data_IF_933122951832
#
_entry.id   IF_933122951832
#
_cell.length_a   1.000
_cell.length_b   1.000
_cell.length_c   1.000
_cell.angle_alpha   90.00
_cell.angle_beta   90.00
_cell.angle_gamma   90.00
#
_symmetry.space_group_name_H-M   'P 1'
#
loop_
_entity.id
_entity.type
_entity.pdbx_description
1 polymer ?
#
# COMPACT_ATOMS: atom_id res chain seq x y z
N UNK A 1 22.14 -3.40 -16.14
CA UNK A 1 21.68 -2.38 -15.32
C UNK A 1 20.82 -2.89 -14.45
N UNK A 2 20.86 -2.76 -12.89
CA UNK A 2 19.74 -2.64 -11.94
C UNK A 2 18.74 -1.62 -12.96
N UNK A 3 17.58 -1.56 -12.46
CA UNK A 3 16.51 -0.49 -13.07
C UNK A 3 16.62 0.48 -11.60
N UNK A 4 17.10 1.41 -12.01
CA UNK A 4 16.82 2.74 -10.98
C UNK A 4 14.90 2.82 -10.60
N UNK A 5 14.73 1.68 -9.19
CA UNK A 5 13.92 1.63 -9.07
C UNK A 5 13.91 2.56 -7.41
N UNK A 6 13.16 3.49 -7.38
CA UNK A 6 12.28 4.56 -6.23
C UNK A 6 11.38 4.00 -5.40
N UNK A 7 11.20 3.94 -4.35
CA UNK A 7 9.94 3.29 -3.34
C UNK A 7 9.78 3.94 -2.12
N UNK A 8 8.63 4.76 -2.05
CA UNK A 8 8.51 5.27 -0.93
C UNK A 8 7.13 5.11 -0.66
N UNK A 9 6.98 5.53 1.07
CA UNK A 9 5.37 5.26 1.90
C UNK A 9 5.13 6.53 2.22
N UNK A 10 4.13 6.83 2.40
CA UNK A 10 3.26 7.48 3.31
C UNK A 10 4.34 9.38 3.30
N UNK A 11 5.58 9.45 2.95
CA UNK A 11 6.56 10.19 3.67
C UNK A 11 6.25 11.93 3.53
N UNK A 12 5.50 12.34 2.03
CA UNK A 12 4.71 13.49 1.97
C UNK A 12 3.50 14.32 2.73
N UNK A 13 2.40 12.27 2.20
CA UNK A 13 1.40 12.80 2.85
C UNK A 13 0.18 12.13 3.84
N UNK A 14 1.41 11.49 4.53
CA UNK A 14 1.01 10.59 5.77
C UNK A 14 0.51 10.86 6.65
N UNK A 15 -0.64 10.25 7.50
CA UNK A 15 -1.57 10.09 9.01
C UNK A 15 -0.29 10.85 9.74
N UNK A 16 0.56 10.32 9.92
CA UNK A 16 1.62 10.77 11.30
C UNK A 16 2.33 12.55 10.84
N UNK A 17 2.13 12.55 9.49
CA UNK A 17 2.68 14.21 9.72
C UNK A 17 1.41 15.10 9.73
N UNK A 18 0.46 14.74 10.48
CA UNK A 18 -1.08 15.47 10.54
C UNK A 18 -0.64 15.04 11.94
N UNK A 19 -0.91 16.22 13.06
CA UNK A 19 -1.27 15.33 14.96
C UNK A 19 -2.92 15.40 14.42
N UNK A 20 -3.28 14.81 15.45
CA UNK A 20 -4.80 14.16 15.74
C UNK A 20 -5.73 15.05 15.71
N UNK A 21 -5.25 16.54 16.45
CA UNK A 21 -6.28 17.75 16.59
C UNK A 21 -6.28 18.71 15.52
N UNK A 22 -5.11 18.64 13.78
CA UNK A 22 -5.32 18.91 12.89
C UNK A 22 -5.92 18.38 11.73
N UNK A 23 -6.17 17.38 12.37
CA UNK A 23 -7.10 16.31 10.96
C UNK A 23 -8.16 16.55 10.28
N UNK A 24 -8.31 17.12 9.22
CA UNK A 24 -9.10 17.65 8.38
C UNK A 24 -9.17 16.87 7.06
N UNK A 25 -9.85 15.99 6.76
CA UNK A 25 -9.47 15.48 5.52
C UNK A 25 -10.22 16.04 4.09
N UNK A 26 -10.94 17.28 4.73
CA UNK A 26 -11.47 18.17 3.78
C UNK A 26 -10.06 19.20 3.17
N UNK A 27 -9.00 19.47 4.06
CA UNK A 27 -8.33 20.51 3.77
C UNK A 27 -6.89 19.24 3.13
N UNK A 28 -6.41 18.24 3.81
CA UNK A 28 -5.13 17.63 3.45
C UNK A 28 -5.32 17.47 2.15
N UNK A 29 -4.24 17.49 1.67
CA UNK A 29 -3.77 17.66 0.26
C UNK A 29 -2.26 16.65 0.11
N UNK A 30 -2.76 16.05 -1.60
CA UNK A 30 -1.67 14.70 -1.63
C UNK A 30 -0.65 15.60 -2.70
N UNK A 31 -0.66 16.71 -2.43
CA UNK A 31 0.70 17.42 -3.65
C UNK A 31 2.13 17.10 -3.22
N UNK A 32 2.44 16.97 -2.29
CA UNK A 32 3.92 16.49 -1.88
C UNK A 32 3.82 15.21 -2.49
N UNK A 33 3.34 14.21 -2.59
CA UNK A 33 3.01 12.91 -3.19
C UNK A 33 3.36 12.94 -4.80
N UNK A 34 3.20 14.47 -5.31
CA UNK A 34 3.09 14.18 -7.17
C UNK A 34 4.57 14.25 -7.39
N UNK A 35 4.78 16.15 -5.81
CA UNK A 35 6.51 16.34 -6.05
C UNK A 35 7.39 15.21 -6.17
N UNK A 36 7.31 14.16 -4.98
CA UNK A 36 8.28 12.80 -5.14
C UNK A 36 8.42 12.48 -6.58
N UNK A 37 6.86 11.90 -6.57
CA UNK A 37 7.07 11.46 -8.44
C UNK A 37 7.65 12.22 -9.06
N UNK A 38 7.56 13.76 -9.27
CA UNK A 38 8.36 14.86 -10.39
C UNK A 38 9.51 14.33 -9.91
N UNK A 39 9.96 14.63 -8.74
CA UNK A 39 11.42 14.09 -8.21
C UNK A 39 12.40 12.78 -9.53
N UNK A 40 11.01 11.84 -9.02
CA UNK A 40 11.89 10.61 -9.10
C UNK A 40 12.24 10.71 -11.05
N UNK A 41 11.11 11.30 -11.71
CA UNK A 41 10.76 11.25 -13.13
C UNK A 41 11.75 12.39 -13.38
N UNK A 42 12.84 13.22 -12.40
CA UNK A 42 13.49 13.93 -12.68
C UNK A 42 15.05 13.52 -13.09
N UNK A 43 15.22 12.44 -11.61
CA UNK A 43 16.38 10.96 -11.97
C UNK A 43 16.24 10.82 -12.83
N UNK A 44 15.56 10.14 -13.76
CA UNK A 44 15.64 9.24 -15.01
C UNK A 44 14.80 8.11 -14.47
N UNK A 45 14.29 7.27 -13.78
CA UNK A 45 13.82 6.16 -13.01
C UNK A 45 12.75 5.65 -14.70
N UNK A 46 12.88 4.40 -14.76
CA UNK A 46 11.99 3.89 -15.47
C UNK A 46 11.10 3.53 -15.08
N UNK A 47 10.97 2.88 -13.47
CA UNK A 47 10.06 2.30 -13.17
C UNK A 47 9.97 2.66 -11.26
N UNK A 48 8.83 3.08 -11.02
CA UNK A 48 8.54 3.81 -9.88
C UNK A 48 7.36 2.64 -9.00
N UNK A 49 7.65 2.43 -7.96
CA UNK A 49 7.31 1.48 -6.90
C UNK A 49 6.69 2.47 -5.62
N UNK A 50 5.13 3.15 -5.48
CA UNK A 50 4.61 3.52 -4.78
C UNK A 50 3.85 2.80 -3.97
N UNK A 51 4.07 2.96 -2.17
CA UNK A 51 3.40 2.82 -1.60
C UNK A 51 2.56 3.80 -0.31
N UNK A 52 1.08 3.14 -1.37
CA UNK A 52 -0.06 4.68 -0.60
C UNK A 52 -0.72 4.39 0.58
N UNK A 53 -0.11 3.18 1.40
CA UNK A 53 -1.09 3.06 3.05
C UNK A 53 -0.62 4.05 3.69
N UNK A 54 -1.44 4.41 4.77
CA UNK A 54 -0.99 5.04 5.87
C UNK A 54 -1.12 6.70 5.63
N UNK A 55 -2.04 7.35 4.81
CA UNK A 55 -2.66 8.49 3.93
C UNK A 55 -3.12 9.32 5.03
N UNK A 56 -3.18 10.23 5.01
CA UNK A 56 -3.50 11.38 5.43
C UNK A 56 -5.17 12.53 4.57
N UNK A 57 -4.83 12.44 3.30
CA UNK A 57 -5.96 12.97 2.47
C UNK A 57 -6.95 12.01 2.19
N UNK A 58 -8.11 12.62 1.63
CA UNK A 58 -9.14 12.29 1.23
C UNK A 58 -9.60 12.99 0.11
N UNK A 59 -8.54 13.46 -0.67
CA UNK A 59 -8.63 14.58 -2.19
C UNK A 59 -8.35 13.99 -3.31
N UNK A 60 -8.78 12.32 -3.79
CA UNK A 60 -8.71 11.77 -4.89
C UNK A 60 -7.44 11.87 -5.45
N UNK A 61 -6.24 12.26 -5.03
CA UNK A 61 -5.24 12.18 -5.42
C UNK A 61 -5.01 13.61 -5.80
N UNK A 62 -6.10 14.64 -6.42
CA UNK A 62 -6.26 16.00 -6.84
C UNK A 62 -4.95 16.56 -7.01
N UNK A 63 -4.57 16.97 -5.30
CA UNK A 63 -3.38 17.45 -5.29
C UNK A 63 -1.80 17.21 -6.14
N UNK A 64 -2.00 16.04 -6.08
CA UNK A 64 -0.60 14.97 -6.44
C UNK A 64 -0.45 15.27 -8.14
N UNK A 65 -2.27 14.96 -8.78
CA UNK A 65 -2.08 15.05 -10.19
C UNK A 65 -1.87 16.75 -10.74
N UNK A 66 -2.26 17.35 -10.11
CA UNK A 66 -2.19 18.62 -10.40
C UNK A 66 -0.63 19.00 -10.06
N UNK A 67 0.51 18.64 -9.00
CA UNK A 67 1.76 18.70 -8.73
C UNK A 67 2.23 18.44 -10.32
N UNK A 68 1.76 17.45 -10.54
CA UNK A 68 2.15 16.64 -12.04
C UNK A 68 2.08 17.52 -13.04
N UNK A 69 1.02 18.21 -13.33
CA UNK A 69 0.82 19.29 -14.03
C UNK A 69 -0.54 18.88 -14.75
N UNK A 70 -1.42 18.54 -14.27
CA UNK A 70 -3.06 18.39 -14.92
C UNK A 70 -3.56 19.57 -14.48
N UNK A 71 -4.42 20.42 -14.74
CA UNK A 71 -5.24 21.44 -14.41
C UNK A 71 -6.67 21.07 -14.09
N UNK A 72 -7.03 20.92 -12.66
CA UNK A 72 -8.31 20.68 -11.96
C UNK A 72 -9.52 22.48 -11.90
N UNK A 73 -10.03 22.51 -12.50
CA UNK A 73 -10.72 23.34 -12.33
C UNK A 73 -12.27 23.98 -12.25
N UNK A 74 -12.67 24.74 -11.40
CA UNK A 74 -14.29 24.84 -11.25
C UNK A 74 -14.93 25.41 -12.58
N UNK A 75 -16.14 25.90 -12.47
CA UNK A 75 -17.06 26.41 -13.85
C UNK A 75 -16.91 27.67 -14.04
N UNK A 76 -15.74 28.71 -12.69
CA UNK A 76 -15.37 29.56 -13.39
C UNK A 76 -14.23 29.81 -14.12
N UNK A 77 -13.68 28.73 -14.03
CA UNK A 77 -11.99 28.27 -14.59
C UNK A 77 -11.11 28.47 -13.69
N UNK A 78 -10.99 28.67 -12.70
CA UNK A 78 -10.04 28.61 -11.38
C UNK A 78 -9.84 27.55 -11.23
N UNK A 79 -8.50 27.65 -10.80
CA UNK A 79 -7.95 26.22 -10.17
C UNK A 79 -8.24 25.73 -8.50
N UNK A 80 -9.33 24.30 -8.74
CA UNK A 80 -10.08 24.16 -7.06
C UNK A 80 -8.87 24.20 -6.22
N UNK A 81 -9.79 24.84 -4.80
CA UNK A 81 -8.79 24.93 -3.25
C UNK A 81 -8.15 23.41 -3.45
N UNK A 82 -7.09 23.44 -2.22
CA UNK A 82 -6.63 22.67 -1.66
C UNK A 82 -7.68 20.98 -1.14
N UNK A 83 -7.01 20.45 -1.00
CA UNK A 83 -7.61 19.15 -0.07
C UNK A 83 -9.07 18.33 -0.75
N UNK A 84 -9.59 17.37 -0.16
CA UNK A 84 -11.18 17.05 -0.61
C UNK A 84 -12.29 18.16 -0.68
N UNK A 85 -12.07 19.01 -0.10
CA UNK A 85 -13.25 20.04 -0.82
C UNK A 85 -13.39 20.99 -1.92
N UNK A 86 -11.91 20.95 -2.23
CA UNK A 86 -12.01 21.63 -3.53
C UNK A 86 -12.44 20.57 -4.92
N UNK A 87 -12.77 19.49 -4.66
CA UNK A 87 -13.05 18.47 -5.49
C UNK A 87 -15.09 18.95 -5.40
N UNK A 88 -15.22 19.84 -4.52
CA UNK A 88 -16.61 20.23 -3.94
C UNK A 88 -17.05 21.15 -5.48
N UNK A 89 -16.17 21.80 -6.10
CA UNK A 89 -16.09 22.86 -6.98
C UNK A 89 -15.57 22.54 -8.83
N UNK A 90 -15.24 21.25 -8.72
CA UNK A 90 -14.34 20.71 -10.05
C UNK A 90 -15.71 20.63 -11.05
N UNK A 91 -15.03 20.89 -12.24
CA UNK A 91 -15.90 21.08 -13.49
C UNK A 91 -15.45 20.63 -14.32
N UNK A 92 -13.85 20.78 -14.57
CA UNK A 92 -13.19 20.16 -15.55
C UNK A 92 -12.12 19.87 -15.45
N UNK A 93 -11.11 18.83 -15.70
CA UNK A 93 -10.08 18.13 -15.68
C UNK A 93 -9.16 18.22 -17.37
N UNK A 94 -8.03 18.82 -17.32
CA UNK A 94 -7.25 19.12 -18.31
C UNK A 94 -6.27 18.82 -18.14
N UNK A 95 -5.56 17.66 -18.89
CA UNK A 95 -3.95 17.04 -18.86
C UNK A 95 -3.15 17.15 -19.75
N UNK A 96 -3.46 18.45 -20.59
CA UNK A 96 -2.58 19.18 -21.87
C UNK A 96 -1.02 19.08 -21.16
N UNK A 97 -1.26 20.03 -19.63
CA UNK A 97 0.41 19.91 -19.07
C UNK A 97 0.59 18.66 -17.86
N UNK A 98 0.10 17.56 -17.94
CA UNK A 98 0.33 16.61 -17.28
C UNK A 98 1.76 16.15 -17.89
N UNK A 99 2.57 15.58 -16.94
CA UNK A 99 4.16 15.61 -17.31
C UNK A 99 4.13 13.87 -18.15
N UNK A 100 4.83 14.68 -19.23
CA UNK A 100 4.96 13.74 -20.69
C UNK A 100 5.70 12.58 -20.10
N UNK A 101 6.23 11.98 -19.40
CA UNK A 101 7.09 11.16 -18.58
C UNK A 101 6.22 10.25 -18.10
N UNK A 102 5.36 10.22 -17.56
CA UNK A 102 4.32 9.48 -16.91
C UNK A 102 4.01 7.54 -17.61
N UNK A 103 3.94 8.63 -18.90
CA UNK A 103 3.39 7.41 -19.85
C UNK A 103 4.63 6.36 -20.05
N UNK A 104 5.56 7.03 -20.38
CA UNK A 104 6.91 6.12 -20.27
C UNK A 104 7.35 5.56 -19.47
N UNK A 105 6.76 5.89 -18.47
CA UNK A 105 7.49 5.42 -16.88
C UNK A 105 6.58 3.61 -16.14
N UNK A 106 7.04 3.00 -16.20
CA UNK A 106 6.87 1.72 -15.19
C UNK A 106 6.43 2.29 -14.23
N UNK A 107 4.58 1.98 -13.73
CA UNK A 107 4.29 2.93 -12.18
C UNK A 107 3.60 1.67 -11.52
N UNK A 108 3.94 1.48 -10.49
CA UNK A 108 3.37 0.06 -10.20
C UNK A 108 2.78 0.75 -8.59
N UNK A 109 1.63 0.43 -8.10
CA UNK A 109 1.23 0.73 -6.80
C UNK A 109 0.93 0.01 -5.55
N UNK A 110 1.46 -0.06 -4.79
CA UNK A 110 0.94 -1.23 -3.88
C UNK A 110 -0.29 -0.79 -3.11
N UNK A 111 -1.15 -1.52 -3.53
CA UNK A 111 -2.60 -1.89 -3.62
C UNK A 111 -3.27 -3.00 -2.72
N UNK A 112 -3.38 -3.49 -1.50
CA UNK A 112 -3.48 -4.21 -0.67
C UNK A 112 -5.41 -4.48 -0.24
N UNK A 113 -5.52 -3.25 -0.55
CA UNK A 113 -8.03 -3.38 -0.30
C UNK A 113 -7.98 -3.36 -1.95
N UNK A 114 -9.50 -3.76 -1.67
CA UNK A 114 -10.09 -3.96 -2.94
C UNK A 114 -10.92 -2.64 -3.22
N UNK A 115 -11.17 -2.22 -1.97
CA UNK A 115 -12.22 -0.85 -2.02
C UNK A 115 -12.17 0.08 -2.98
N UNK A 116 -13.70 0.23 -3.49
CA UNK A 116 -13.92 0.91 -4.68
C UNK A 116 -13.79 2.71 -4.00
N UNK A 117 -13.39 3.61 -5.76
CA UNK A 117 -13.71 5.10 -5.11
C UNK A 117 -14.57 5.61 -4.42
N UNK A 118 -15.77 4.95 -4.27
CA UNK A 118 -17.04 5.30 -3.97
C UNK A 118 -17.80 4.72 -2.99
N UNK A 119 -18.89 5.07 -2.41
CA UNK A 119 -20.15 4.71 -1.82
C UNK A 119 -19.79 3.71 -0.75
N UNK A 120 -20.66 2.23 -0.27
CA UNK A 120 -20.40 1.62 1.23
C UNK A 120 -19.27 1.40 2.00
N UNK A 121 -18.74 1.05 1.31
CA UNK A 121 -16.84 0.70 1.14
C UNK A 121 -16.32 1.51 0.60
N UNK A 122 -16.61 2.11 -0.27
CA UNK A 122 -15.72 3.82 -0.54
C UNK A 122 -14.60 4.33 0.14
N UNK A 123 -13.68 4.88 -0.28
CA UNK A 123 -12.55 5.15 0.32
C UNK A 123 -12.93 6.52 1.39
N UNK A 124 -13.91 7.11 1.65
CA UNK A 124 -14.36 8.34 1.96
C UNK A 124 -15.41 7.40 3.49
N UNK A 125 -16.22 6.34 2.91
CA UNK A 125 -16.58 5.50 4.01
C UNK A 125 -16.04 4.62 4.94
N UNK A 126 -14.99 3.96 4.39
CA UNK A 126 -14.00 3.12 5.35
C UNK A 126 -12.91 3.61 5.38
N UNK A 127 -12.30 4.36 4.90
CA UNK A 127 -10.99 5.13 5.50
C UNK A 127 -11.15 6.54 5.81
N UNK A 128 -11.79 7.32 5.65
CA UNK A 128 -12.40 8.41 6.44
C UNK A 128 -12.17 8.66 7.67
N UNK A 129 -13.38 7.91 8.43
CA UNK A 129 -12.97 7.88 10.05
C UNK A 129 -12.09 8.35 10.52
N UNK A 130 -10.72 6.79 10.15
CA UNK A 130 -9.13 7.34 10.91
C UNK A 130 -8.64 8.36 10.41
N UNK A 131 -8.92 9.33 9.43
CA UNK A 131 -8.63 10.53 8.79
C UNK A 131 -9.10 11.65 9.39
N UNK A 132 -10.17 11.43 10.53
CA UNK A 132 -11.06 12.69 10.94
C UNK A 132 -12.18 12.70 10.60
N UNK A 133 -12.83 12.21 9.35
CA UNK A 133 -14.06 12.71 8.73
C UNK A 133 -15.40 12.52 9.67
N UNK A 134 -16.21 12.98 10.24
CA UNK A 134 -17.08 13.17 10.72
C UNK A 134 -18.35 12.42 9.60
N UNK A 135 -19.57 12.00 9.88
CA UNK A 135 -20.32 11.32 9.45
C UNK A 135 -20.91 12.04 7.66
N UNK A 136 -21.21 13.37 8.16
CA UNK A 136 -21.08 14.68 7.28
C UNK A 136 -20.23 15.13 6.57
N UNK A 137 -19.12 15.33 7.22
CA UNK A 137 -18.30 15.07 6.32
C UNK A 137 -17.83 13.88 5.15
N UNK A 138 -17.81 12.28 5.47
CA UNK A 138 -18.21 11.11 4.45
C UNK A 138 -19.41 11.38 3.62
N UNK A 139 -20.05 11.95 3.95
CA UNK A 139 -21.41 12.51 2.94
C UNK A 139 -21.18 13.02 1.53
N UNK A 140 -20.56 14.48 2.30
CA UNK A 140 -20.03 15.37 0.93
C UNK A 140 -18.73 14.66 0.17
N UNK A 141 -17.41 14.23 1.30
CA UNK A 141 -16.36 13.68 0.12
C UNK A 141 -16.72 12.63 -0.68
N UNK A 142 -17.81 11.63 -0.51
CA UNK A 142 -18.38 10.78 -1.28
C UNK A 142 -18.85 11.19 -2.20
N UNK A 143 -19.90 12.40 -2.29
CA UNK A 143 -20.39 13.02 -3.61
C UNK A 143 -19.38 13.60 -3.90
N UNK A 144 -18.53 14.41 -3.72
CA UNK A 144 -17.49 14.88 -4.93
C UNK A 144 -16.54 13.57 -5.14
N UNK A 145 -16.09 13.09 -4.64
CA UNK A 145 -15.54 11.76 -5.55
C UNK A 145 -16.29 11.10 -6.22
N UNK A 146 -17.69 10.77 -6.25
CA UNK A 146 -18.40 10.51 -7.25
C UNK A 146 -18.49 11.29 -8.15
N UNK A 147 -18.48 12.70 -8.06
CA UNK A 147 -18.32 13.77 -9.51
C UNK A 147 -17.12 13.56 -9.96
N UNK A 148 -15.61 13.50 -9.11
CA UNK A 148 -15.11 13.73 -9.87
C UNK A 148 -14.57 11.91 -10.46
N UNK A 149 -15.03 11.18 -10.20
CA UNK A 149 -15.00 9.71 -10.82
C UNK A 149 -15.94 9.70 -12.15
N UNK A 150 -17.34 11.09 -12.22
CA UNK A 150 -17.49 10.89 -13.91
C UNK A 150 -16.93 12.33 -14.48
N UNK A 151 -16.21 12.94 -14.03
CA UNK A 151 -15.17 13.97 -14.74
C UNK A 151 -14.15 13.07 -15.47
N UNK A 152 -13.35 12.52 -14.53
CA UNK A 152 -12.05 11.57 -14.89
C UNK A 152 -13.23 10.37 -16.11
N UNK A 153 -14.32 10.32 -16.06
CA UNK A 153 -14.40 9.52 -17.33
C UNK A 153 -15.07 9.93 -18.72
N UNK A 154 -15.83 11.43 -18.24
CA UNK A 154 -15.91 12.15 -19.16
C UNK A 154 -14.52 13.17 -20.24
N UNK A 155 -13.33 13.42 -19.28
CA UNK A 155 -12.41 14.14 -19.85
C UNK A 155 -11.36 13.24 -20.06
N UNK A 156 -11.20 12.17 -19.26
CA UNK A 156 -10.11 11.09 -19.85
C UNK A 156 -10.27 9.71 -20.32
N UNK A 157 -11.86 9.78 -20.24
CA UNK A 157 -12.29 8.76 -21.13
C UNK A 157 -11.80 7.14 -20.29
N UNK A 158 -11.64 7.39 -18.61
CA UNK A 158 -10.98 6.11 -18.37
C UNK A 158 -11.81 6.20 -17.32
N UNK A 159 -12.73 4.74 -17.20
CA UNK A 159 -13.80 4.84 -16.24
C UNK A 159 -13.04 3.87 -14.66
N UNK A 160 -13.76 4.66 -13.73
CA UNK A 160 -12.57 4.08 -12.62
C UNK A 160 -13.49 3.79 -11.11
N UNK A 161 -15.07 4.04 -11.89
CA UNK A 161 -15.75 3.78 -10.71
C UNK A 161 -15.48 2.20 -10.09
N UNK A 162 -15.17 1.34 -11.06
CA UNK A 162 -15.68 -0.01 -10.99
C UNK A 162 -14.11 -0.76 -10.91
N UNK A 163 -13.13 0.15 -10.08
CA UNK A 163 -12.18 -0.12 -10.12
C UNK A 163 -11.64 -0.61 -8.83
N UNK A 164 -11.44 -1.97 -8.85
CA UNK A 164 -11.05 -2.36 -7.51
C UNK A 164 -9.52 -1.81 -6.56
N UNK A 165 -9.83 -1.11 -5.72
CA UNK A 165 -8.68 -0.75 -4.83
C UNK A 165 -8.58 0.83 -5.17
N UNK A 166 -9.52 1.19 -6.26
CA UNK A 166 -9.42 2.62 -6.69
C UNK A 166 -9.73 3.75 -5.83
N UNK A 167 -10.55 3.51 -4.56
CA UNK A 167 -10.96 3.80 -2.86
C UNK A 167 -9.26 4.12 -2.29
N UNK A 168 -8.20 3.21 -2.32
CA UNK A 168 -7.05 3.20 -1.41
C UNK A 168 -6.04 4.79 -1.69
N UNK A 169 -6.01 4.85 -0.38
CA UNK A 169 -5.19 6.37 -0.10
C UNK A 169 -6.22 7.48 -0.17
N UNK A 170 -7.88 7.66 -0.16
CA UNK A 170 -8.66 8.44 -0.55
C UNK A 170 -9.13 8.70 -1.77
N UNK A 171 -8.75 8.02 -2.40
CA UNK A 171 -9.20 7.87 -4.18
C UNK A 171 -7.44 7.99 -5.00
N UNK A 172 -6.57 8.37 -4.59
CA UNK A 172 -5.42 8.25 -4.75
C UNK A 172 -5.13 7.08 -5.75
N UNK A 173 -5.61 6.19 -5.48
CA UNK A 173 -5.54 4.88 -6.50
C UNK A 173 -6.15 5.10 -7.71
N UNK A 174 -7.67 5.40 -7.35
CA UNK A 174 -7.83 5.87 -8.71
C UNK A 174 -7.27 6.79 -9.64
N UNK A 175 -6.71 8.23 -8.85
CA UNK A 175 -5.99 8.87 -9.84
C UNK A 175 -4.87 8.52 -10.46
N UNK A 176 -3.78 7.74 -9.75
CA UNK A 176 -2.57 7.25 -10.30
C UNK A 176 -3.09 5.58 -11.30
N UNK A 177 -3.85 5.02 -11.49
CA UNK A 177 -4.37 4.69 -12.51
C UNK A 177 -4.84 5.40 -13.18
N UNK A 178 -6.00 6.25 -13.82
CA UNK A 178 -6.52 7.43 -14.91
C UNK A 178 -5.32 8.43 -15.46
N UNK A 179 -4.69 8.99 -14.47
CA UNK A 179 -3.91 9.75 -14.86
C UNK A 179 -2.40 9.54 -15.34
N UNK A 180 -1.60 8.61 -14.42
CA UNK A 180 -0.53 7.86 -14.12
C UNK A 180 -0.27 6.82 -15.07
N UNK A 181 -1.69 5.93 -15.52
CA UNK A 181 -1.21 5.03 -16.45
C UNK A 181 -0.58 3.61 -15.25
N UNK A 182 -0.81 3.48 -13.98
CA UNK A 182 -0.08 2.83 -12.69
C UNK A 182 -1.08 1.76 -12.81
N UNK A 183 -0.03 0.74 -12.62
CA UNK A 183 -0.96 -0.66 -12.64
C UNK A 183 -0.96 -0.95 -10.39
N UNK A 184 -2.02 -1.15 -10.04
CA UNK A 184 -2.72 -1.48 -8.54
C UNK A 184 -2.53 -3.17 -8.76
N UNK A 185 -1.38 -3.39 -8.06
CA UNK A 185 -1.12 -4.75 -7.89
C UNK A 185 -0.52 -4.84 -6.04
N UNK A 186 -1.01 -5.98 -5.55
CA UNK A 186 -0.67 -6.25 -3.88
C UNK A 186 0.78 -5.69 -4.02
N UNK A 187 0.95 -5.77 -2.73
CA UNK A 187 2.05 -5.40 -2.45
C UNK A 187 3.51 -6.34 -2.13
N UNK A 188 3.35 -7.32 -1.80
CA UNK A 188 3.60 -8.32 -1.95
C UNK A 188 4.28 -8.99 -3.33
N UNK A 189 3.38 -8.80 -4.31
CA UNK A 189 3.38 -9.21 -5.68
C UNK A 189 4.88 -8.26 -6.18
N UNK A 190 4.56 -6.94 -5.84
CA UNK A 190 5.70 -5.71 -6.57
C UNK A 190 7.08 -6.13 -6.13
N UNK A 191 6.51 -6.40 -4.22
CA UNK A 191 8.19 -6.82 -3.81
C UNK A 191 8.89 -8.09 -4.45
N UNK A 192 8.02 -8.85 -4.16
CA UNK A 192 8.66 -10.15 -4.92
C UNK A 192 9.65 -10.28 -6.01
N UNK A 193 8.82 -9.46 -7.54
CA UNK A 193 9.25 -9.37 -8.58
C UNK A 193 10.62 -8.61 -8.45
N UNK A 194 10.24 -7.27 -7.88
CA UNK A 194 11.32 -6.44 -7.54
C UNK A 194 12.05 -6.77 -7.36
N UNK A 195 12.42 -7.81 -6.59
CA UNK A 195 13.47 -8.32 -5.64
C UNK A 195 13.85 -9.97 -6.08
N UNK A 196 13.45 -10.33 -7.17
CA UNK A 196 13.79 -11.73 -7.70
C UNK A 196 13.62 -11.96 -7.36
N UNK A 197 12.73 -12.45 -6.15
CA UNK A 197 12.59 -13.13 -4.72
C UNK A 197 12.14 -14.80 -5.35
N UNK A 198 11.46 -15.29 -6.64
CA UNK A 198 11.57 -16.58 -7.08
C UNK A 198 12.66 -17.18 -7.34
N UNK A 199 13.61 -16.26 -8.26
CA UNK A 199 15.20 -16.87 -8.76
C UNK A 199 15.64 -17.28 -7.47
N UNK A 200 15.61 -16.29 -6.08
CA UNK A 200 16.32 -17.18 -5.33
C UNK A 200 15.69 -18.48 -4.53
N UNK A 201 14.67 -17.89 -4.57
CA UNK A 201 13.83 -19.31 -3.77
C UNK A 201 14.24 -20.56 -4.10
N UNK A 202 13.94 -20.82 -5.80
CA UNK A 202 14.13 -21.73 -6.44
C UNK A 202 15.52 -22.64 -6.51
N UNK A 203 16.64 -21.76 -5.71
CA UNK A 203 18.27 -22.46 -5.39
C UNK A 203 18.06 -22.57 -3.80
N UNK A 204 17.39 -22.20 -3.13
CA UNK A 204 17.45 -22.35 -1.71
C UNK A 204 16.83 -23.82 -1.23
N UNK A 205 17.70 -23.60 -0.01
CA UNK A 205 17.41 -25.79 0.20
C UNK A 205 16.02 -25.23 1.36
N UNK A 206 15.96 -23.71 2.21
CA UNK A 206 15.42 -23.86 2.99
C UNK A 206 14.53 -22.32 2.72
N UNK A 207 13.34 -21.90 3.20
CA UNK A 207 13.00 -20.25 3.46
C UNK A 207 12.96 -19.92 4.45
N UNK A 208 13.32 -19.22 5.37
CA UNK A 208 12.66 -18.67 6.47
C UNK A 208 11.99 -16.83 6.29
N UNK A 209 10.51 -17.08 6.96
CA UNK A 209 9.83 -15.62 7.03
C UNK A 209 9.55 -15.00 8.05
N UNK A 210 8.64 -14.01 7.90
CA UNK A 210 8.31 -13.51 9.21
C UNK A 210 7.83 -12.09 8.88
N UNK A 211 6.91 -12.00 9.89
CA UNK A 211 5.89 -10.44 10.38
C UNK A 211 5.99 -10.43 12.23
N UNK A 212 4.98 -9.18 12.07
CA UNK A 212 5.23 -8.90 13.15
C UNK A 212 4.48 -9.64 14.33
N UNK A 213 3.35 -9.75 13.72
CA UNK A 213 2.02 -10.66 13.89
C UNK A 213 1.66 -11.82 12.71
N UNK A 214 1.00 -12.72 12.96
CA UNK A 214 1.26 -14.00 12.22
C UNK A 214 -0.54 -14.50 12.67
N UNK A 215 -1.65 -14.01 11.99
CA UNK A 215 -2.96 -14.45 12.57
C UNK A 215 -3.83 -14.79 11.03
N UNK A 216 -5.05 -15.02 11.28
CA UNK A 216 -5.88 -15.46 9.94
C UNK A 216 -5.43 -14.23 9.13
N UNK A 217 -5.33 -13.04 9.49
CA UNK A 217 -5.29 -12.02 8.37
C UNK A 217 -4.10 -12.17 7.72
N UNK A 218 -2.96 -13.00 7.81
CA UNK A 218 -1.58 -13.01 7.33
C UNK A 218 -2.16 -14.13 5.72
N UNK A 219 -2.95 -15.09 6.03
CA UNK A 219 -3.48 -15.70 4.50
C UNK A 219 -4.27 -14.70 3.69
N UNK A 220 -4.41 -13.28 3.86
CA UNK A 220 -5.06 -12.51 2.57
C UNK A 220 -3.83 -12.20 1.77
N UNK A 221 -2.95 -12.60 1.97
CA UNK A 221 -1.43 -12.27 1.23
C UNK A 221 -0.94 -11.36 1.62
N UNK A 222 -0.71 -11.21 2.72
CA UNK A 222 0.77 -10.44 3.92
C UNK A 222 2.17 -11.30 3.08
N UNK A 223 3.22 -11.11 3.61
CA UNK A 223 4.79 -11.29 3.01
C UNK A 223 4.82 -12.77 3.45
N UNK A 224 4.43 -13.27 4.86
CA UNK A 224 5.04 -14.65 5.07
C UNK A 224 3.89 -15.87 3.80
N UNK A 225 2.77 -15.78 3.42
CA UNK A 225 2.44 -16.75 2.64
C UNK A 225 2.69 -16.09 1.26
N UNK A 226 2.93 -14.75 0.87
CA UNK A 226 3.37 -15.00 -0.53
C UNK A 226 4.87 -15.37 -0.70
N UNK A 227 5.75 -15.44 -0.11
CA UNK A 227 7.11 -16.23 0.55
C UNK A 227 6.76 -17.55 0.01
N UNK A 228 5.60 -17.70 0.90
CA UNK A 228 5.44 -19.45 0.94
C UNK A 228 5.00 -20.00 0.27
N UNK A 229 3.87 -19.65 -0.42
CA UNK A 229 3.24 -19.87 -1.98
C UNK A 229 4.26 -19.91 -3.30
N UNK A 230 5.58 -18.84 -3.19
CA UNK A 230 6.36 -19.15 -4.16
C UNK A 230 7.40 -20.45 -4.10
N UNK A 231 7.72 -20.52 -2.44
CA UNK A 231 8.70 -20.94 -2.01
C UNK A 231 8.11 -22.75 -2.69
N UNK A 232 6.60 -22.97 -2.44
CA UNK A 232 6.31 -24.33 -2.63
C UNK A 232 6.09 -24.59 -3.77
N UNK A 233 5.62 -23.82 -4.47
CA UNK A 233 6.13 -24.07 -6.76
C UNK A 233 7.76 -24.99 -6.57
N UNK A 234 8.18 -24.45 -5.75
CA UNK A 234 9.76 -25.51 -5.74
C UNK A 234 10.06 -26.76 -4.82
N UNK A 235 8.96 -26.61 -3.75
CA UNK A 235 8.77 -27.71 -3.14
C UNK A 235 10.02 -27.44 -2.36
N UNK A 236 10.03 -26.19 -1.65
CA UNK A 236 11.16 -26.00 -0.80
C UNK A 236 10.17 -25.69 0.69
N UNK A 237 10.78 -26.23 1.77
CA UNK A 237 10.37 -25.82 3.12
C UNK A 237 10.73 -24.88 3.60
N UNK A 238 9.50 -23.86 4.52
CA UNK A 238 9.16 -22.47 4.65
C UNK A 238 8.69 -22.64 5.95
N UNK A 239 9.65 -21.92 7.41
CA UNK A 239 9.39 -21.39 8.28
C UNK A 239 9.20 -20.04 8.97
N UNK A 240 7.99 -19.83 9.00
CA UNK A 240 7.78 -18.78 9.56
C UNK A 240 7.97 -18.48 11.23
N UNK A 241 8.76 -17.22 11.19
CA UNK A 241 9.09 -16.70 12.52
C UNK A 241 8.25 -15.44 12.97
N UNK A 242 7.33 -15.35 13.95
CA UNK A 242 6.38 -14.06 14.22
C UNK A 242 6.64 -13.38 15.29
N UNK A 243 6.70 -12.29 16.12
CA UNK A 243 6.64 -11.47 17.11
C UNK A 243 5.52 -11.65 17.84
N UNK A 244 4.18 -12.37 17.23
CA UNK A 244 2.67 -12.95 18.19
C UNK A 244 2.31 -13.91 17.31
N UNK A 245 1.19 -14.81 17.98
CA UNK A 245 0.47 -15.74 17.40
C UNK A 245 -0.07 -15.38 18.11
N UNK A 246 -1.44 -15.49 17.01
CA UNK A 246 -3.42 -16.02 17.68
C UNK A 246 -3.44 -17.52 17.62
N UNK A 247 -4.67 -17.65 18.26
CA UNK A 247 -5.36 -19.12 18.50
C UNK A 247 -5.39 -19.64 17.09
N UNK A 248 -5.77 -18.47 16.40
CA UNK A 248 -6.36 -19.05 15.01
C UNK A 248 -4.80 -19.41 13.90
N UNK A 249 -3.53 -19.35 14.48
CA UNK A 249 -1.90 -19.33 13.57
C UNK A 249 -2.30 -20.89 13.06
N UNK A 250 -2.87 -22.00 13.20
CA UNK A 250 -2.82 -22.89 12.56
C UNK A 250 -3.24 -22.91 11.10
N UNK A 251 -4.20 -21.68 10.80
CA UNK A 251 -4.75 -21.69 9.27
C UNK A 251 -3.72 -21.67 8.61
N UNK A 252 -2.18 -21.13 8.51
CA UNK A 252 -1.15 -20.72 8.10
C UNK A 252 -0.33 -21.96 7.63
N UNK A 253 -0.53 -23.37 8.31
CA UNK A 253 -0.17 -24.23 7.36
C UNK A 253 -0.75 -24.72 6.47
N UNK A 254 -1.88 -24.51 6.35
CA UNK A 254 -2.62 -24.95 4.96
C UNK A 254 -2.53 -23.79 4.00
N UNK A 255 -1.83 -22.68 4.18
CA UNK A 255 -1.26 -21.70 2.96
C UNK A 255 -0.05 -22.04 3.09
N UNK A 256 1.21 -23.01 3.13
CA UNK A 256 2.09 -23.45 3.36
C UNK A 256 3.26 -22.94 3.92
N UNK A 257 3.04 -22.78 5.17
CA UNK A 257 3.89 -22.53 6.21
C UNK A 257 4.33 -23.83 6.61
N UNK A 258 5.09 -24.45 6.43
CA UNK A 258 5.91 -25.82 7.06
C UNK A 258 5.51 -26.30 8.55
N UNK A 259 6.18 -24.88 9.43
CA UNK A 259 6.14 -24.97 10.91
C UNK A 259 5.77 -23.34 10.90
N UNK A 260 5.32 -22.62 12.21
CA UNK A 260 5.28 -21.22 12.75
C UNK A 260 5.92 -21.49 14.25
N UNK A 261 7.19 -20.59 14.37
CA UNK A 261 7.34 -19.93 16.30
C UNK A 261 7.01 -18.66 16.35
N UNK A 262 6.59 -18.83 17.31
CA UNK A 262 6.58 -16.94 17.85
C UNK A 262 7.80 -16.82 18.58
N UNK A 263 8.06 -15.65 18.82
CA UNK A 263 9.53 -14.55 19.11
C UNK A 263 9.16 -14.88 20.90
N UNK A 264 8.34 -14.42 21.16
CA UNK A 264 7.82 -14.78 22.68
C UNK A 264 7.94 -16.07 23.11
N UNK A 265 9.35 -15.86 24.36
CA UNK A 265 9.34 -16.98 25.12
C UNK A 265 9.28 -16.65 26.64
N UNK A 266 9.20 -16.10 27.16
CA UNK A 266 8.69 -15.34 28.32
C UNK A 266 7.41 -14.80 28.61
N UNK A 267 6.71 -14.28 29.65
CA UNK A 267 5.53 -13.57 30.13
C UNK A 267 6.09 -11.75 30.16
N UNK A 268 6.22 -11.08 29.44
CA UNK A 268 6.50 -9.90 29.24
C UNK A 268 5.28 -8.77 28.47
N UNK A 269 5.66 -7.46 28.85
CA UNK A 269 5.26 -6.22 28.23
C UNK A 269 5.41 -6.29 27.39
N UNK A 270 4.53 -5.26 26.11
CA UNK A 270 4.54 -5.36 25.16
C UNK A 270 5.98 -4.34 24.45
N UNK A 271 6.17 -3.57 25.64
CA UNK A 271 7.70 -2.60 25.65
C UNK A 271 8.56 -3.51 25.96
N UNK A 272 8.63 -4.18 26.78
CA UNK A 272 9.90 -5.30 26.90
C UNK A 272 10.20 -5.96 25.44
N UNK A 273 8.56 -7.30 25.05
CA UNK A 273 8.60 -7.36 23.67
C UNK A 273 9.38 -6.77 22.24
N UNK A 274 9.26 -5.49 22.74
CA UNK A 274 9.92 -4.57 21.21
C UNK A 274 11.24 -4.19 21.64
N UNK A 275 11.47 -3.91 23.03
CA UNK A 275 12.77 -3.42 23.56
C UNK A 275 13.77 -4.49 23.20
N UNK A 276 13.29 -5.65 23.60
CA UNK A 276 14.41 -7.12 23.37
C UNK A 276 13.46 -8.04 22.28
N UNK A 277 13.00 -7.22 21.17
CA UNK A 277 12.66 -7.90 20.10
C UNK A 277 13.97 -8.45 19.16
N UNK A 278 14.86 -7.95 18.89
CA UNK A 278 16.32 -8.69 18.24
C UNK A 278 16.61 -9.51 18.36
N UNK A 279 16.76 -10.07 19.91
CA UNK A 279 17.27 -10.74 20.64
C UNK A 279 16.44 -11.93 20.93
N UNK A 280 14.97 -11.77 20.91
CA UNK A 280 14.48 -12.47 21.22
C UNK A 280 14.08 -13.53 19.39
N UNK A 281 14.03 -12.37 18.56
CA UNK A 281 14.14 -13.36 16.92
C UNK A 281 15.39 -13.98 16.66
N UNK A 282 16.41 -13.70 17.20
CA UNK A 282 17.82 -14.60 17.34
C UNK A 282 17.83 -15.65 18.12
N UNK A 283 17.48 -16.00 18.95
CA UNK A 283 17.25 -17.13 20.16
C UNK A 283 15.68 -18.07 19.52
N UNK A 284 15.04 -17.74 18.91
CA UNK A 284 14.13 -18.57 18.10
C UNK A 284 14.52 -18.90 17.04
N UNK A 285 16.07 -18.12 15.85
CA UNK A 285 16.09 -18.81 15.01
C UNK A 285 17.45 -19.56 15.27
N UNK A 286 17.96 -19.59 16.32
CA UNK A 286 18.90 -20.60 17.00
C UNK A 286 17.80 -22.03 17.21
N UNK A 287 17.00 -21.96 18.07
CA UNK A 287 15.82 -23.03 18.03
C UNK A 287 15.62 -24.10 16.89
N UNK A 288 15.18 -22.84 16.15
CA UNK A 288 14.81 -23.58 14.90
C UNK A 288 15.54 -24.38 14.04
N UNK A 289 16.80 -23.55 14.03
CA UNK A 289 18.39 -23.98 13.50
C UNK A 289 18.72 -25.38 14.48
N UNK A 290 18.57 -25.22 15.23
CA UNK A 290 18.82 -26.68 16.07
C UNK A 290 18.39 -27.80 16.57
N UNK A 291 16.27 -27.32 16.40
CA UNK A 291 15.23 -28.70 15.97
C UNK A 291 15.68 -29.36 14.61
N UNK A 292 15.84 -28.22 13.29
CA UNK A 292 16.39 -28.74 12.30
C UNK A 292 17.96 -29.59 12.12
N UNK A 293 18.57 -29.41 12.77
CA UNK A 293 19.78 -30.39 12.76
C UNK A 293 19.48 -31.07 13.37
N UNK A 294 19.19 -31.58 14.44
CA UNK A 294 18.14 -32.36 15.07
C UNK A 294 17.40 -33.62 14.28
N UNK A 295 16.30 -33.14 13.15
CA UNK A 295 15.71 -33.63 12.57
C UNK A 295 16.72 -34.61 11.45
N UNK A 296 17.41 -33.96 10.98
CA UNK A 296 18.42 -34.69 10.44
C UNK A 296 19.15 -35.79 10.15
N UNK A 297 19.01 -36.17 11.93
CA UNK A 297 19.65 -36.84 12.55
C UNK A 297 18.78 -38.34 13.32
N UNK A 298 17.61 -37.90 13.02
CA UNK A 298 16.60 -38.54 12.62
C UNK A 298 16.39 -39.58 11.55
N UNK A 299 17.02 -40.89 11.09
CA UNK A 299 17.31 -42.18 10.48
C UNK A 299 15.79 -42.79 10.77
#
# INVERSE_FOLDING_TARGET
RVPRSLKWRAAASGLEQVPPAQRDPLKTTSWGTGELIRHALDAGVEHIIIGIGGSATNDGGAGMVQALGARLRDAQGNDIAQGGIGLETLASIDISGLDKRLSACHIEVACDVTNPLTGKEGASAVFGPQKGATPEMIERLDTALTRYAHLIARDLHVDVLDLAGGGAAGGMGAALYAFCGAQLRRGIEIVTDALHLEACLADADLVITGEGRIDSQTIHGKVPIGVANIAKRYNKPVIGIAGSLTADVGVVHEHGLDAVFSVIYTICTLEDALKNASENVRMTARNVAATLKAGQQLR
#
